data_IF_107028068450
#
_entry.id   IF_107028068450
#
_cell.length_a   1.000
_cell.length_b   1.000
_cell.length_c   1.000
_cell.angle_alpha   90.00
_cell.angle_beta   90.00
_cell.angle_gamma   90.00
#
_symmetry.space_group_name_H-M   'P 1'
#
loop_
_entity.id
_entity.type
_entity.pdbx_description
1 polymer ?
#
# COMPACT_ATOMS: atom_id res chain seq x y z
N UNK A 1 56.02 31.81 -12.65
CA UNK A 1 54.92 31.95 -13.34
C UNK A 1 55.22 29.79 -13.57
N UNK A 2 53.94 29.46 -12.69
CA UNK A 2 53.99 28.21 -12.13
C UNK A 2 52.59 27.64 -13.40
N UNK A 3 53.03 26.90 -14.26
CA UNK A 3 51.82 26.32 -15.02
C UNK A 3 50.75 25.62 -14.53
N UNK A 4 49.44 26.06 -14.73
CA UNK A 4 48.54 25.04 -14.25
C UNK A 4 48.26 24.08 -15.15
N UNK A 5 47.98 23.33 -14.31
CA UNK A 5 47.56 21.33 -14.96
C UNK A 5 46.22 21.59 -15.13
N UNK A 6 45.61 21.75 -16.23
CA UNK A 6 43.87 21.55 -16.42
C UNK A 6 43.87 19.78 -16.13
N UNK A 7 43.62 19.65 -14.64
CA UNK A 7 42.47 18.42 -14.53
C UNK A 7 41.42 18.29 -15.22
N UNK A 8 40.79 17.65 -16.04
CA UNK A 8 39.82 17.07 -16.61
C UNK A 8 39.27 16.65 -15.80
N UNK A 9 38.45 17.74 -14.89
CA UNK A 9 36.90 17.26 -14.16
C UNK A 9 36.15 17.04 -15.44
N UNK A 10 35.73 15.14 -15.42
CA UNK A 10 34.58 14.41 -16.10
C UNK A 10 33.68 14.71 -15.54
N UNK A 11 32.81 15.53 -15.77
CA UNK A 11 31.04 15.68 -15.69
C UNK A 11 30.11 14.69 -15.35
N UNK A 12 29.57 14.47 -14.59
CA UNK A 12 29.00 13.00 -13.67
C UNK A 12 27.91 13.10 -15.35
N UNK A 13 28.12 11.73 -16.34
CA UNK A 13 27.22 11.48 -17.06
C UNK A 13 26.16 11.06 -16.29
N UNK A 14 25.38 11.85 -16.32
CA UNK A 14 23.52 11.26 -16.30
C UNK A 14 23.37 10.54 -17.64
N UNK A 15 23.46 9.06 -17.16
CA UNK A 15 22.47 8.31 -18.26
C UNK A 15 20.87 7.88 -17.72
N UNK A 16 20.39 7.99 -18.91
CA UNK A 16 18.48 8.05 -18.97
C UNK A 16 18.56 6.33 -18.90
N UNK A 17 18.01 5.81 -18.58
CA UNK A 17 18.12 4.07 -18.59
C UNK A 17 17.70 3.54 -19.97
N UNK A 18 17.55 4.43 -21.05
CA UNK A 18 17.85 4.04 -22.44
C UNK A 18 18.82 3.98 -22.78
N UNK A 19 20.08 5.00 -22.60
CA UNK A 19 21.49 5.29 -22.82
C UNK A 19 22.41 4.48 -21.95
N UNK A 20 22.00 4.38 -20.82
CA UNK A 20 22.42 3.20 -19.64
C UNK A 20 22.74 2.01 -20.65
N UNK A 21 21.37 1.36 -21.15
CA UNK A 21 21.22 0.03 -21.83
C UNK A 21 21.81 0.22 -22.87
N UNK A 22 21.74 1.48 -24.32
CA UNK A 22 22.60 1.28 -25.36
C UNK A 22 24.31 1.12 -25.05
N UNK A 23 24.96 1.97 -24.43
CA UNK A 23 25.79 2.09 -23.93
C UNK A 23 26.62 0.43 -23.26
N UNK A 24 25.73 0.15 -22.70
CA UNK A 24 26.25 -1.22 -21.76
C UNK A 24 25.68 -2.50 -23.16
N UNK A 25 24.87 -2.31 -24.17
CA UNK A 25 24.58 -2.97 -25.69
C UNK A 25 25.71 -3.32 -26.02
N UNK A 26 26.17 -1.52 -26.58
CA UNK A 26 27.28 -1.58 -27.87
C UNK A 26 28.89 -1.94 -27.23
N UNK A 27 29.18 -1.67 -25.90
CA UNK A 27 30.20 -1.99 -25.65
C UNK A 27 30.92 -3.73 -25.21
N UNK A 28 29.88 -4.14 -24.92
CA UNK A 28 30.25 -5.58 -24.03
C UNK A 28 28.63 -6.43 -24.40
N UNK A 29 28.79 -7.54 -25.53
CA UNK A 29 28.51 -8.44 -26.05
C UNK A 29 28.93 -9.76 -25.25
N UNK A 30 30.08 -9.62 -24.92
CA UNK A 30 30.87 -10.93 -24.35
C UNK A 30 31.23 -11.12 -22.99
N UNK A 31 30.94 -10.45 -22.14
CA UNK A 31 31.46 -10.18 -20.80
C UNK A 31 30.10 -9.90 -19.67
N UNK A 32 29.11 -9.69 -19.83
CA UNK A 32 28.06 -9.07 -19.31
C UNK A 32 27.44 -9.72 -18.00
N UNK A 33 27.54 -11.26 -18.44
CA UNK A 33 27.13 -12.32 -17.25
C UNK A 33 28.17 -12.04 -16.32
N UNK A 34 29.70 -12.33 -16.00
CA UNK A 34 30.59 -11.99 -15.24
C UNK A 34 30.51 -10.78 -14.49
N UNK A 35 29.69 -9.33 -15.13
CA UNK A 35 29.59 -7.99 -13.87
C UNK A 35 28.55 -8.32 -13.68
N UNK A 36 27.41 -8.82 -14.22
CA UNK A 36 26.24 -9.24 -13.88
C UNK A 36 26.28 -9.91 -12.12
N UNK A 37 27.08 -11.16 -12.28
CA UNK A 37 27.32 -11.92 -11.13
C UNK A 37 28.39 -11.70 -9.84
N UNK A 38 29.47 -10.68 -10.32
CA UNK A 38 29.87 -9.47 -9.43
C UNK A 38 29.30 -8.57 -8.67
N UNK A 39 28.32 -7.79 -9.43
CA UNK A 39 27.33 -6.99 -8.93
C UNK A 39 26.28 -7.52 -8.23
N UNK A 40 25.74 -8.72 -8.20
CA UNK A 40 24.55 -9.71 -7.25
C UNK A 40 25.64 -9.91 -6.13
N UNK A 41 26.69 -10.50 -6.01
CA UNK A 41 27.68 -11.20 -4.80
C UNK A 41 27.92 -9.86 -4.24
N UNK A 42 28.29 -8.83 -4.52
CA UNK A 42 28.58 -7.25 -4.06
C UNK A 42 27.48 -6.91 -3.17
N UNK A 43 25.86 -7.23 -3.73
CA UNK A 43 25.16 -6.75 -3.24
C UNK A 43 24.40 -7.50 -1.92
N UNK A 44 24.57 -8.59 -2.62
CA UNK A 44 24.23 -10.25 -1.23
C UNK A 44 25.35 -9.80 -0.16
N UNK A 45 26.26 -9.67 -0.67
CA UNK A 45 27.31 -9.41 0.45
C UNK A 45 27.22 -8.66 1.65
N UNK A 46 26.98 -7.30 0.99
CA UNK A 46 26.35 -5.93 1.56
C UNK A 46 25.05 -6.01 2.70
N UNK A 47 24.06 -6.71 1.41
CA UNK A 47 22.54 -7.27 2.30
C UNK A 47 22.99 -7.48 3.62
N UNK A 48 23.78 -9.02 3.34
CA UNK A 48 23.88 -10.12 4.56
C UNK A 48 24.67 -9.18 5.73
N UNK A 49 25.37 -8.04 5.12
CA UNK A 49 26.37 -7.12 6.23
C UNK A 49 25.04 -6.20 7.19
N UNK A 50 24.68 -6.12 6.17
CA UNK A 50 23.59 -5.13 6.80
C UNK A 50 22.40 -6.39 7.61
N UNK A 51 21.94 -6.94 7.22
CA UNK A 51 20.63 -8.14 7.89
C UNK A 51 21.51 -8.11 9.19
N UNK A 52 23.10 -8.32 9.59
CA UNK A 52 23.57 -8.74 10.59
C UNK A 52 24.04 -8.07 12.06
N UNK A 53 24.42 -6.30 11.43
CA UNK A 53 24.57 -5.26 12.02
C UNK A 53 23.86 -4.29 11.67
N UNK A 54 22.95 -4.12 11.31
CA UNK A 54 22.06 -2.59 11.11
C UNK A 54 20.66 -3.91 11.43
N UNK A 55 20.09 -4.17 11.07
CA UNK A 55 18.33 -4.85 11.10
C UNK A 55 18.42 -5.83 12.02
N UNK A 56 17.60 -5.50 12.94
CA UNK A 56 17.37 -7.08 13.90
C UNK A 56 16.65 -7.95 13.65
N UNK A 57 16.94 -9.12 13.15
CA UNK A 57 16.52 -10.38 12.38
C UNK A 57 16.75 -11.58 13.54
N UNK A 58 15.65 -11.46 14.23
CA UNK A 58 15.54 -13.17 15.77
C UNK A 58 16.24 -12.18 16.82
N UNK A 59 16.88 -12.79 17.92
CA UNK A 59 17.04 -12.94 18.78
C UNK A 59 18.82 -11.75 18.86
N UNK A 60 19.31 -11.62 18.38
CA UNK A 60 20.29 -11.14 17.70
C UNK A 60 20.17 -9.89 18.15
N UNK A 61 20.83 -8.76 19.25
CA UNK A 61 21.37 -7.43 19.52
C UNK A 61 21.94 -7.00 18.40
N UNK A 62 21.62 -5.68 17.55
CA UNK A 62 22.40 -5.19 16.70
C UNK A 62 23.45 -4.98 17.83
N UNK A 63 24.79 -4.89 17.21
CA UNK A 63 26.32 -4.83 17.49
C UNK A 63 26.53 -3.27 17.94
N UNK A 64 25.57 -2.39 17.70
CA UNK A 64 25.80 -1.06 17.94
C UNK A 64 26.93 -0.72 17.00
N UNK A 65 27.74 -1.23 15.72
CA UNK A 65 28.56 -0.68 15.44
C UNK A 65 28.35 0.44 14.02
N UNK A 66 27.30 0.76 14.16
CA UNK A 66 26.67 1.72 13.04
C UNK A 66 25.31 2.49 13.38
N UNK A 67 25.51 3.72 13.50
CA UNK A 67 24.28 4.62 13.56
C UNK A 67 23.04 4.00 12.74
N UNK A 68 21.65 4.21 13.35
CA UNK A 68 20.97 3.66 12.63
C UNK A 68 20.56 4.53 11.61
N UNK A 69 21.22 5.91 11.55
CA UNK A 69 20.96 6.68 10.47
C UNK A 69 21.93 6.45 8.97
N UNK A 70 22.93 6.10 9.20
CA UNK A 70 24.04 5.29 8.56
C UNK A 70 23.55 3.99 7.78
N UNK A 71 23.11 3.56 9.14
CA UNK A 71 22.52 2.07 8.39
C UNK A 71 21.52 1.93 7.40
N UNK A 72 20.16 2.72 7.87
CA UNK A 72 19.09 3.19 7.20
C UNK A 72 19.88 3.79 5.63
N UNK A 73 20.89 4.76 5.29
CA UNK A 73 21.48 5.40 4.47
C UNK A 73 21.92 4.12 3.23
N UNK A 74 22.73 2.85 3.90
CA UNK A 74 22.99 2.10 3.49
C UNK A 74 21.79 1.15 2.87
N UNK A 75 20.76 1.22 3.34
CA UNK A 75 19.86 0.17 3.25
C UNK A 75 19.01 0.53 2.01
N UNK A 76 18.96 1.93 2.05
CA UNK A 76 18.41 2.62 1.12
C UNK A 76 19.29 2.48 -0.42
N UNK A 77 20.35 3.09 -0.23
CA UNK A 77 21.59 2.84 -1.46
C UNK A 77 21.58 1.15 -2.04
N UNK A 78 21.38 0.46 -1.29
CA UNK A 78 21.65 -0.96 -1.76
C UNK A 78 20.30 -1.59 -1.99
N UNK A 79 18.86 -0.62 -1.82
CA UNK A 79 18.04 -1.41 -2.61
C UNK A 79 17.49 -0.11 -4.09
N UNK A 80 17.90 0.89 -3.71
CA UNK A 80 18.00 0.96 -5.20
C UNK A 80 19.25 0.59 -6.31
N UNK A 81 20.47 -0.07 -5.14
CA UNK A 81 21.00 -0.59 -6.57
C UNK A 81 20.64 -2.26 -6.59
N UNK A 82 20.32 -2.73 -6.24
CA UNK A 82 19.36 -3.54 -6.79
C UNK A 82 18.18 -3.06 -7.31
N UNK A 83 17.30 -2.63 -7.73
CA UNK A 83 16.39 -1.89 -8.88
C UNK A 83 17.02 -1.52 -9.98
N UNK A 84 18.26 -0.73 -9.61
CA UNK A 84 18.80 -0.50 -10.99
C UNK A 84 19.33 -1.89 -11.47
N UNK A 85 19.64 -2.68 -11.07
CA UNK A 85 20.38 -3.93 -11.06
C UNK A 85 19.28 -4.79 -12.06
N UNK A 86 18.40 -5.26 -11.51
CA UNK A 86 17.11 -5.87 -12.32
C UNK A 86 16.40 -5.18 -13.18
N UNK A 87 16.80 -3.59 -13.12
CA UNK A 87 16.49 -3.39 -14.57
C UNK A 87 17.55 -3.08 -16.06
N UNK A 88 18.59 -3.15 -15.17
CA UNK A 88 20.10 -3.70 -16.50
C UNK A 88 19.76 -4.37 -16.63
N UNK A 89 19.16 -6.14 -15.82
CA UNK A 89 19.80 -7.21 -15.95
C UNK A 89 18.15 -8.33 -16.61
N UNK A 90 17.47 -7.45 -16.21
CA UNK A 90 16.44 -9.06 -15.98
C UNK A 90 15.28 -8.51 -17.24
N UNK A 91 15.25 -7.55 -17.91
CA UNK A 91 14.34 -7.15 -18.62
C UNK A 91 14.40 -7.05 -20.06
N UNK A 92 14.18 -8.80 -21.00
CA UNK A 92 13.17 -7.42 -21.46
C UNK A 92 11.90 -8.99 -21.58
N UNK A 93 11.74 -9.60 -20.36
CA UNK A 93 10.57 -10.34 -20.30
C UNK A 93 9.57 -10.63 -19.02
N UNK A 94 8.03 -10.64 -19.50
CA UNK A 94 7.41 -10.29 -18.01
C UNK A 94 7.45 -11.84 -17.39
N UNK A 95 8.14 -12.44 -17.03
CA UNK A 95 8.23 -13.78 -15.92
C UNK A 95 7.76 -13.12 -14.88
N UNK A 96 6.29 -12.91 -14.74
CA UNK A 96 5.44 -13.29 -13.12
C UNK A 96 6.46 -14.07 -12.40
N UNK A 97 6.93 -13.98 -11.32
CA UNK A 97 7.61 -14.30 -9.91
C UNK A 97 8.19 -13.11 -9.32
N UNK A 98 7.27 -12.20 -8.14
CA UNK A 98 6.98 -12.62 -7.27
C UNK A 98 7.74 -12.74 -6.24
N UNK A 99 8.74 -12.16 -5.83
CA UNK A 99 9.03 -12.18 -4.63
C UNK A 99 9.50 -10.49 -4.49
N UNK A 100 8.89 -9.83 -3.60
CA UNK A 100 9.53 -8.66 -2.53
C UNK A 100 10.64 -9.38 -1.41
N UNK A 101 11.46 -10.32 -1.68
CA UNK A 101 12.69 -10.36 -1.32
C UNK A 101 13.26 -9.12 -0.32
N UNK A 102 13.17 -8.87 0.77
CA UNK A 102 13.16 -7.84 1.21
C UNK A 102 14.52 -7.93 2.30
N UNK A 103 15.69 -8.11 0.70
CA UNK A 103 17.38 -7.81 0.90
C UNK A 103 17.55 -7.06 1.90
N UNK A 104 16.52 -5.59 2.17
CA UNK A 104 17.56 -4.77 2.98
C UNK A 104 16.37 -4.48 4.17
N UNK A 105 16.26 -4.95 4.81
CA UNK A 105 14.56 -4.73 5.92
C UNK A 105 14.63 -3.70 6.62
N UNK A 106 13.46 -3.37 6.98
CA UNK A 106 13.43 -1.54 8.19
C UNK A 106 14.32 -1.64 9.33
N UNK A 107 14.73 -0.54 9.39
CA UNK A 107 15.56 -0.22 10.62
C UNK A 107 14.79 0.09 12.08
N UNK A 108 14.95 0.21 13.02
CA UNK A 108 14.31 0.91 14.17
C UNK A 108 13.77 2.34 14.11
N UNK A 109 14.86 3.11 13.80
CA UNK A 109 14.41 4.29 13.51
C UNK A 109 13.60 4.87 12.52
N UNK A 110 13.20 3.77 11.33
CA UNK A 110 12.42 3.94 10.59
C UNK A 110 11.03 3.28 10.94
N UNK A 111 11.03 2.11 11.86
CA UNK A 111 9.60 2.16 12.35
C UNK A 111 9.38 3.34 13.40
N UNK A 112 10.39 4.00 14.12
CA UNK A 112 10.05 5.27 14.97
C UNK A 112 9.24 6.09 14.15
N UNK A 113 9.98 6.24 12.84
CA UNK A 113 9.54 7.48 12.21
C UNK A 113 8.16 7.31 11.75
N UNK A 114 7.82 6.31 11.38
CA UNK A 114 6.28 5.11 10.89
C UNK A 114 5.56 5.60 11.96
N UNK A 115 5.69 5.02 13.29
CA UNK A 115 5.08 5.54 14.44
C UNK A 115 4.63 6.45 14.88
N UNK A 116 5.80 7.69 14.65
CA UNK A 116 5.39 8.99 15.31
C UNK A 116 5.12 10.15 14.34
N UNK A 117 4.54 9.16 13.06
CA UNK A 117 3.31 9.87 11.65
C UNK A 117 2.08 8.90 11.64
N UNK A 118 1.60 8.83 12.96
CA UNK A 118 0.45 7.89 13.10
C UNK A 118 0.15 6.69 12.05
N UNK A 119 1.17 5.83 11.82
CA UNK A 119 1.25 4.02 12.29
C UNK A 119 1.41 3.27 13.29
N UNK A 120 0.21 2.70 13.17
CA UNK A 120 0.32 2.10 14.55
C UNK A 120 1.22 1.10 14.11
N UNK A 121 1.52 -0.30 15.40
CA UNK A 121 3.01 -1.43 15.14
C UNK A 121 2.29 -2.15 14.04
N UNK A 122 0.64 -2.96 13.95
CA UNK A 122 0.31 -3.59 12.89
C UNK A 122 0.42 -3.15 11.52
N UNK A 123 -0.15 -1.70 11.35
CA UNK A 123 0.36 -1.03 9.90
C UNK A 123 1.94 -1.23 9.91
N UNK A 124 2.82 -0.59 10.27
CA UNK A 124 4.01 -1.04 10.02
C UNK A 124 4.55 -2.46 9.84
N UNK A 125 4.17 -2.97 10.53
CA UNK A 125 4.27 -4.96 9.83
C UNK A 125 3.66 -5.11 8.93
N UNK A 126 2.34 -4.30 8.45
CA UNK A 126 1.88 -4.60 7.29
C UNK A 126 2.94 -3.95 6.07
N UNK A 127 3.15 -2.92 6.09
CA UNK A 127 3.80 -2.09 5.11
C UNK A 127 5.15 -2.83 5.37
N UNK A 128 5.91 -3.27 6.08
CA UNK A 128 7.12 -4.26 5.79
C UNK A 128 7.21 -5.17 5.15
N UNK A 129 6.16 -6.44 5.20
CA UNK A 129 5.40 -7.23 4.20
C UNK A 129 4.99 -6.73 2.76
N UNK A 130 4.86 -5.57 2.55
CA UNK A 130 3.63 -5.25 1.45
C UNK A 130 4.84 -4.31 1.10
N UNK A 131 6.15 -3.72 1.35
CA UNK A 131 6.67 -2.58 0.73
C UNK A 131 8.05 -2.73 0.85
N UNK A 132 9.02 -2.21 0.10
CA UNK A 132 10.13 -2.19 0.10
C UNK A 132 10.69 -1.05 0.80
N UNK A 133 12.12 -1.06 1.08
CA UNK A 133 12.66 0.06 2.37
C UNK A 133 12.31 1.08 1.47
N UNK A 134 12.88 2.12 0.27
CA UNK A 134 12.52 3.52 -0.30
C UNK A 134 11.25 3.70 -0.05
N UNK A 135 10.42 2.57 -0.70
CA UNK A 135 8.81 3.16 0.18
C UNK A 135 8.22 3.37 1.09
N UNK A 136 8.62 2.66 2.23
CA UNK A 136 8.73 3.44 3.74
C UNK A 136 9.72 3.88 3.98
N UNK A 137 10.75 4.40 3.73
CA UNK A 137 11.54 5.41 3.62
C UNK A 137 10.71 6.77 3.09
N UNK A 138 10.08 6.77 2.24
CA UNK A 138 8.85 8.10 1.67
C UNK A 138 7.80 8.61 2.15
N UNK A 139 7.30 7.28 3.11
CA UNK A 139 5.76 6.92 3.48
C UNK A 139 5.60 8.18 4.76
N UNK A 140 6.41 8.47 5.61
CA UNK A 140 6.35 9.66 6.23
C UNK A 140 6.44 11.27 6.08
N UNK A 141 6.76 11.28 4.60
CA UNK A 141 6.56 12.40 4.13
C UNK A 141 5.07 12.32 3.48
N UNK A 142 4.29 11.48 3.16
CA UNK A 142 2.90 11.67 3.01
C UNK A 142 2.14 12.04 4.42
N UNK A 143 1.17 12.92 3.95
CA UNK A 143 -0.10 13.40 4.70
C UNK A 143 -0.99 12.58 5.04
N UNK A 144 -0.79 12.01 6.38
CA UNK A 144 -1.85 11.12 7.18
C UNK A 144 -3.01 12.13 7.04
N UNK A 145 -4.33 11.16 6.88
CA UNK A 145 -5.20 11.87 7.72
C UNK A 145 -5.18 11.39 9.35
N UNK A 146 -5.29 12.55 10.19
CA UNK A 146 -5.58 12.46 11.21
C UNK A 146 -6.92 11.97 11.94
N UNK A 147 -7.10 10.85 12.09
CA UNK A 147 -7.97 10.02 12.62
C UNK A 147 -8.56 10.25 14.17
N UNK A 148 -7.94 11.18 15.05
CA UNK A 148 -8.03 11.29 16.35
C UNK A 148 -7.65 9.85 16.91
N UNK A 149 -7.78 8.32 16.96
CA UNK A 149 -7.82 7.13 17.48
C UNK A 149 -6.87 6.66 17.60
N UNK A 150 -6.30 6.28 19.25
CA UNK A 150 -5.53 6.13 19.83
C UNK A 150 -5.27 4.34 19.52
N UNK A 151 -4.03 4.40 18.99
CA UNK A 151 -3.41 3.14 18.29
C UNK A 151 -2.21 2.41 19.50
N UNK A 152 -2.06 3.47 20.34
CA UNK A 152 -0.93 3.07 21.56
C UNK A 152 -1.38 1.70 22.22
N UNK A 153 -2.36 0.83 21.92
CA UNK A 153 -2.55 -0.70 22.41
C UNK A 153 -2.29 -1.37 21.43
N UNK A 154 -1.85 -1.00 20.15
CA UNK A 154 -1.74 -2.14 18.55
C UNK A 154 -0.27 -2.63 19.29
N UNK A 155 -0.26 -3.70 18.44
CA UNK A 155 0.95 -4.34 18.26
C UNK A 155 1.06 -5.08 17.20
N UNK A 156 2.31 -5.70 16.83
CA UNK A 156 2.77 -6.26 15.83
C UNK A 156 1.88 -7.41 14.32
N UNK A 157 0.48 -7.73 15.57
CA UNK A 157 -0.13 -8.87 15.04
C UNK A 157 -1.67 -8.42 14.85
N UNK A 158 -1.80 -7.35 15.55
CA UNK A 158 -3.18 -6.31 15.56
C UNK A 158 -3.12 -5.80 15.83
N UNK A 159 -4.21 -4.65 15.08
CA UNK A 159 -4.63 -3.22 15.60
C UNK A 159 -5.99 -2.90 15.98
N UNK A 160 -5.56 -2.30 17.37
CA UNK A 160 -6.64 -2.96 18.29
C UNK A 160 -7.60 -1.97 18.43
N UNK A 161 -6.52 -0.65 17.83
CA UNK A 161 -7.94 0.78 17.95
C UNK A 161 -8.63 0.62 16.63
N UNK A 162 -8.65 -0.17 15.40
CA UNK A 162 -9.68 -0.34 14.66
C UNK A 162 -10.35 -1.94 14.24
N UNK A 163 -10.07 -2.97 15.12
CA UNK A 163 -10.37 -3.72 15.04
C UNK A 163 -12.17 -3.67 16.06
N UNK A 164 -12.66 -4.23 15.47
CA UNK A 164 -14.19 -4.37 15.84
C UNK A 164 -14.78 -5.60 17.22
N UNK A 165 -15.13 -4.76 18.00
CA UNK A 165 -15.38 -5.90 19.05
C UNK A 165 -17.20 -6.30 18.84
N UNK A 166 -17.21 -7.03 18.63
CA UNK A 166 -18.81 -7.22 17.68
C UNK A 166 -19.73 -7.35 19.23
N UNK A 167 -19.62 -7.45 20.03
CA UNK A 167 -19.80 -7.23 21.09
C UNK A 167 -20.47 -5.89 21.82
N UNK A 168 -19.48 -5.17 21.13
CA UNK A 168 -19.73 -3.65 21.84
C UNK A 168 -20.10 -2.64 20.64
N UNK A 169 -20.19 -3.69 19.18
CA UNK A 169 -20.37 -3.01 18.40
C UNK A 169 -21.36 -2.07 17.51
N UNK A 170 -21.95 -0.81 17.62
CA UNK A 170 -23.09 -0.23 17.66
C UNK A 170 -22.91 0.70 16.00
N UNK A 171 -24.05 0.57 15.10
CA UNK A 171 -23.92 1.24 13.64
C UNK A 171 -24.12 2.69 13.82
N UNK A 172 -23.33 4.07 13.41
CA UNK A 172 -23.51 5.20 13.78
C UNK A 172 -24.81 6.00 12.61
N UNK A 173 -25.03 6.38 13.08
CA UNK A 173 -25.87 7.69 11.87
C UNK A 173 -25.35 8.56 11.58
N UNK A 174 -25.08 9.59 10.68
CA UNK A 174 -24.89 10.23 9.90
C UNK A 174 -25.35 11.99 10.65
N UNK A 175 -26.61 11.76 10.81
CA UNK A 175 -27.18 13.21 12.25
C UNK A 175 -27.02 12.37 13.96
N UNK A 176 -26.51 13.08 14.65
CA UNK A 176 -26.20 12.86 16.15
C UNK A 176 -27.77 12.53 16.84
N UNK A 177 -28.72 12.16 16.61
CA UNK A 177 -30.29 12.32 16.86
C UNK A 177 -30.99 11.55 15.92
N UNK A 178 -30.63 10.58 14.82
CA UNK A 178 -31.22 9.57 13.67
C UNK A 178 -31.33 8.46 14.23
N UNK A 179 -32.68 7.87 14.43
CA UNK A 179 -33.36 6.80 14.76
C UNK A 179 -33.67 6.07 13.61
N UNK A 180 -33.27 6.57 12.17
CA UNK A 180 -33.89 6.04 11.08
C UNK A 180 -33.61 4.08 11.32
N UNK A 181 -34.49 3.70 10.36
CA UNK A 181 -34.79 1.62 10.33
C UNK A 181 -33.54 1.65 9.62
N UNK A 182 -32.74 0.09 9.97
CA UNK A 182 -32.01 -0.72 9.25
C UNK A 182 -32.53 -1.00 7.73
N UNK A 183 -31.56 -0.82 6.44
CA UNK A 183 -32.48 -1.28 5.79
C UNK A 183 -31.44 -2.77 5.43
N UNK A 184 -31.94 -3.91 5.15
CA UNK A 184 -31.44 -4.67 4.85
C UNK A 184 -31.54 -4.87 3.23
N UNK A 185 -30.31 -6.01 2.53
CA UNK A 185 -30.41 -6.30 1.84
C UNK A 185 -30.70 -7.77 1.53
N UNK A 186 -30.82 -8.34 0.53
CA UNK A 186 -31.69 -9.69 0.26
C UNK A 186 -30.54 -10.35 0.08
N UNK A 187 -30.45 -11.08 1.52
CA UNK A 187 -28.68 -11.92 1.77
C UNK A 187 -28.70 -13.24 1.12
N UNK A 188 -30.44 -13.94 0.43
CA UNK A 188 -29.99 -15.32 -0.24
C UNK A 188 -29.78 -14.44 -2.01
N UNK A 189 -30.22 -13.84 -2.20
CA UNK A 189 -29.50 -13.39 -3.25
C UNK A 189 -27.89 -12.94 -3.51
N UNK A 190 -27.77 -12.66 -2.68
CA UNK A 190 -26.07 -12.35 -2.19
C UNK A 190 -25.22 -13.52 -2.33
N UNK A 191 -25.91 -14.76 -1.56
CA UNK A 191 -24.84 -15.62 -1.32
C UNK A 191 -25.32 -16.57 -2.35
N UNK A 192 -26.37 -16.37 -3.20
CA UNK A 192 -26.77 -17.17 -4.59
C UNK A 192 -25.57 -16.99 -5.44
N UNK A 193 -25.42 -15.38 -5.64
CA UNK A 193 -24.90 -14.62 -6.55
C UNK A 193 -23.26 -15.01 -6.48
N UNK A 194 -22.76 -14.57 -5.68
CA UNK A 194 -21.34 -15.19 -4.72
C UNK A 194 -21.08 -16.69 -5.12
N UNK A 195 -21.96 -17.79 -4.94
CA UNK A 195 -22.04 -19.22 -5.05
C UNK A 195 -21.46 -19.58 -6.37
N UNK A 196 -22.06 -18.40 -7.34
CA UNK A 196 -22.04 -18.60 -9.05
C UNK A 196 -20.82 -18.19 -9.56
N UNK A 197 -20.01 -17.87 -8.65
CA UNK A 197 -18.54 -17.03 -9.03
C UNK A 197 -19.12 -15.20 -9.45
N UNK A 198 -20.35 -15.12 -9.05
CA UNK A 198 -20.25 -13.76 -9.49
C UNK A 198 -20.24 -12.40 -8.88
N UNK A 199 -20.18 -11.06 -9.35
CA UNK A 199 -20.06 -9.95 -8.07
C UNK A 199 -21.34 -9.76 -8.13
N UNK A 200 -22.23 -9.79 -6.74
CA UNK A 200 -23.23 -8.80 -6.42
C UNK A 200 -23.24 -7.67 -6.05
N UNK A 201 -24.11 -6.76 -7.19
CA UNK A 201 -24.13 -5.38 -7.54
C UNK A 201 -25.42 -4.68 -6.04
N UNK A 202 -24.96 -3.84 -4.93
CA UNK A 202 -26.50 -3.33 -4.54
C UNK A 202 -26.96 -2.19 -5.00
N UNK A 203 -27.90 -2.34 -5.78
CA UNK A 203 -29.22 -1.40 -6.11
C UNK A 203 -29.71 -0.10 -5.40
N UNK A 204 -29.73 0.74 -5.15
CA UNK A 204 -30.25 1.91 -4.39
C UNK A 204 -30.90 2.81 -4.98
N UNK A 205 -32.53 2.58 -4.50
CA UNK A 205 -33.76 3.72 -5.52
C UNK A 205 -33.98 4.56 -4.83
N UNK A 206 -34.77 5.83 -5.19
CA UNK A 206 -34.81 7.05 -4.65
C UNK A 206 -36.61 6.71 -4.17
N UNK A 207 -36.96 5.95 -4.42
CA UNK A 207 -38.71 5.89 -3.85
C UNK A 207 -38.44 4.54 -2.87
N UNK A 208 -39.20 5.16 -1.67
CA UNK A 208 -39.44 4.33 -0.62
C UNK A 208 -41.16 4.15 -1.08
N UNK A 209 -41.53 2.97 -1.87
CA UNK A 209 -43.34 2.33 -1.35
C UNK A 209 -43.02 1.70 -0.73
N UNK A 210 -44.27 1.08 0.82
CA UNK A 210 -44.24 0.28 1.41
C UNK A 210 -44.11 -1.00 1.13
N UNK A 211 -44.18 -1.23 -0.26
CA UNK A 211 -44.17 -2.87 -0.78
C UNK A 211 -42.86 -3.05 -1.74
N UNK A 212 -41.84 -1.96 -1.97
CA UNK A 212 -40.53 -2.32 -2.03
C UNK A 212 -39.33 -1.74 -1.50
N UNK A 213 -38.20 -2.35 -0.68
CA UNK A 213 -36.82 -2.56 -0.49
C UNK A 213 -36.81 -1.38 -1.64
N UNK A 214 -36.01 -0.52 -1.12
CA UNK A 214 -34.83 0.39 -1.58
C UNK A 214 -33.63 0.06 -2.21
N UNK A 215 -33.32 -1.25 -1.47
CA UNK A 215 -32.02 -2.21 -1.76
C UNK A 215 -32.41 -3.21 -2.26
N UNK A 216 -31.99 -3.32 -3.65
CA UNK A 216 -31.96 -5.08 -4.24
C UNK A 216 -30.51 -5.40 -4.73
N UNK A 217 -30.08 -6.26 -5.09
CA UNK A 217 -29.51 -7.17 -5.37
C UNK A 217 -29.33 -7.56 -7.06
N UNK A 218 -28.41 -7.30 -7.38
CA UNK A 218 -28.19 -7.63 -8.74
C UNK A 218 -26.84 -8.43 -9.14
N UNK A 219 -26.77 -9.37 -10.17
CA UNK A 219 -25.07 -9.45 -10.69
C UNK A 219 -24.32 -8.06 -11.34
N UNK A 220 -23.04 -8.20 -11.55
CA UNK A 220 -22.70 -7.44 -12.32
C UNK A 220 -22.85 -8.12 -13.75
N UNK A 221 -22.50 -7.48 -14.78
CA UNK A 221 -22.41 -7.94 -15.83
C UNK A 221 -21.10 -7.01 -16.61
N UNK A 222 -20.67 -7.26 -17.92
CA UNK A 222 -19.41 -6.77 -17.85
C UNK A 222 -19.07 -4.98 -18.09
N UNK A 223 -20.18 -4.42 -18.62
CA UNK A 223 -20.38 -2.96 -18.48
C UNK A 223 -21.09 -2.44 -17.57
N UNK A 224 -21.32 -3.22 -16.44
CA UNK A 224 -21.66 -2.71 -15.45
C UNK A 224 -20.73 -1.83 -14.30
N UNK A 225 -20.92 -0.50 -14.00
CA UNK A 225 -20.45 0.23 -13.25
C UNK A 225 -21.15 0.45 -12.15
N UNK A 226 -19.66 0.23 -11.25
CA UNK A 226 -19.93 0.19 -9.87
C UNK A 226 -19.53 1.16 -9.12
N UNK A 227 -19.71 1.38 -7.74
CA UNK A 227 -18.85 2.04 -6.67
C UNK A 227 -18.72 1.17 -5.78
N UNK A 228 -17.15 0.42 -5.51
CA UNK A 228 -16.49 -0.08 -4.14
C UNK A 228 -16.57 1.05 -2.93
N UNK A 229 -17.00 0.17 -2.01
CA UNK A 229 -17.05 1.19 -0.37
C UNK A 229 -16.32 0.34 0.38
N UNK A 230 -15.18 0.77 0.56
CA UNK A 230 -13.81 -0.09 1.74
C UNK A 230 -14.36 0.48 3.37
N UNK A 231 -13.81 -0.17 4.10
CA UNK A 231 -14.10 0.01 5.64
C UNK A 231 -15.43 0.62 6.60
N UNK A 232 -16.34 -0.38 5.53
CA UNK A 232 -17.74 0.05 6.14
C UNK A 232 -17.93 -0.09 8.00
N UNK A 233 -17.25 -1.35 7.76
CA UNK A 233 -17.82 -1.45 9.43
C UNK A 233 -16.59 -0.59 10.36
N UNK A 234 -15.70 -0.41 9.82
CA UNK A 234 -14.78 0.39 10.14
C UNK A 234 -14.75 1.90 10.80
N UNK A 235 -15.85 2.06 9.76
CA UNK A 235 -16.46 3.80 9.84
C UNK A 235 -17.84 4.08 10.56
N UNK A 236 -17.81 2.13 11.45
CA UNK A 236 -19.13 2.38 12.14
C UNK A 236 -20.13 2.81 11.42
N UNK A 237 -20.63 1.94 10.01
CA UNK A 237 -21.51 2.22 8.93
C UNK A 237 -22.37 0.75 9.10
N UNK A 238 -21.37 -0.74 9.06
CA UNK A 238 -22.30 -1.42 8.96
C UNK A 238 -22.94 -2.24 10.34
N UNK A 239 -23.61 -3.20 10.18
CA UNK A 239 -24.02 -4.13 11.56
C UNK A 239 -23.69 -5.22 11.28
N UNK A 240 -23.06 -5.39 13.06
CA UNK A 240 -22.82 -7.24 13.22
C UNK A 240 -23.68 -8.61 13.09
N UNK A 241 -24.83 -8.41 13.21
CA UNK A 241 -26.45 -9.15 13.33
C UNK A 241 -26.16 -9.54 11.86
N UNK A 242 -26.68 -8.63 11.14
CA UNK A 242 -27.77 -8.45 9.51
C UNK A 242 -26.52 -7.53 8.52
N UNK A 243 -26.72 -8.06 7.82
CA UNK A 243 -26.07 -7.56 6.46
C UNK A 243 -27.33 -6.19 6.20
N UNK A 244 -27.12 -4.90 6.55
CA UNK A 244 -28.00 -4.09 6.76
C UNK A 244 -27.21 -2.37 7.10
N UNK A 245 -27.85 -1.70 6.71
CA UNK A 245 -27.04 -0.32 6.89
C UNK A 245 -27.93 0.73 7.56
N UNK A 246 -27.85 1.77 8.09
CA UNK A 246 -29.18 2.41 8.65
C UNK A 246 -29.37 3.73 7.41
N UNK A 247 -30.86 4.26 6.96
CA UNK A 247 -31.44 4.59 6.04
C UNK A 247 -30.82 6.23 5.53
N UNK A 248 -30.34 6.92 6.53
CA UNK A 248 -29.29 7.89 6.56
C UNK A 248 -28.09 7.69 5.79
N UNK A 249 -27.45 6.87 6.64
CA UNK A 249 -26.57 6.57 5.97
C UNK A 249 -26.19 6.05 4.67
N UNK A 250 -27.69 5.30 3.79
CA UNK A 250 -27.19 5.05 2.46
C UNK A 250 -27.86 6.00 1.39
N UNK A 251 -28.57 7.15 2.51
CA UNK A 251 -29.08 8.66 1.32
C UNK A 251 -27.76 9.09 1.18
N UNK A 252 -26.89 9.21 2.53
CA UNK A 252 -25.28 9.87 2.42
C UNK A 252 -24.63 9.28 1.21
N UNK A 253 -24.27 8.00 1.30
CA UNK A 253 -23.46 7.06 0.38
C UNK A 253 -23.82 7.33 -1.12
N UNK A 254 -24.96 7.41 -1.34
CA UNK A 254 -26.18 7.70 -2.75
C UNK A 254 -25.05 8.80 -3.33
N UNK A 255 -25.19 10.04 -2.29
CA UNK A 255 -25.36 11.79 -2.77
C UNK A 255 -23.74 12.15 -2.63
N UNK A 256 -23.12 10.97 -2.26
CA UNK A 256 -21.31 11.01 -2.32
C UNK A 256 -20.94 10.60 -3.88
N UNK A 257 -21.63 9.46 -4.28
CA UNK A 257 -21.94 8.20 -4.87
C UNK A 257 -22.43 8.73 -6.77
N UNK A 258 -23.32 10.02 -6.63
CA UNK A 258 -24.05 10.65 -7.87
C UNK A 258 -22.74 11.98 -8.00
N UNK A 259 -22.43 12.68 -6.77
CA UNK A 259 -21.51 13.80 -6.91
C UNK A 259 -20.46 13.17 -7.46
N UNK A 260 -19.98 12.14 -7.35
CA UNK A 260 -19.03 11.35 -8.41
C UNK A 260 -18.90 11.27 -9.38
N UNK A 261 -19.99 10.84 -10.04
CA UNK A 261 -20.31 10.76 -11.46
C UNK A 261 -20.61 11.95 -11.88
N UNK A 262 -20.70 12.91 -11.60
CA UNK A 262 -21.10 14.36 -12.17
C UNK A 262 -20.18 14.78 -12.19
N UNK A 263 -18.95 14.49 -11.97
CA UNK A 263 -17.78 15.25 -11.86
C UNK A 263 -16.80 14.32 -12.65
N UNK A 264 -16.77 13.08 -12.94
CA UNK A 264 -15.81 12.39 -14.09
C UNK A 264 -16.45 12.39 -15.43
N UNK A 265 -18.29 12.91 -15.18
CA UNK A 265 -18.56 13.57 -16.74
C UNK A 265 -18.32 14.95 -17.19
N UNK A 266 -17.48 15.74 -16.01
CA UNK A 266 -17.12 17.19 -16.72
C UNK A 266 -15.63 17.33 -17.38
N UNK A 267 -14.99 15.60 -17.42
CA UNK A 267 -13.73 16.01 -18.04
C UNK A 267 -13.94 16.30 -19.34
N UNK A 268 -14.62 17.64 -20.22
CA UNK A 268 -14.76 18.15 -21.84
C UNK A 268 -12.91 18.02 -21.64
N UNK A 269 -12.63 17.29 -23.19
CA UNK A 269 -11.08 18.02 -23.27
C UNK A 269 -11.47 19.17 -24.39
#
# INVERSE_FOLDING_TARGET
MPQATSGSLHAPVVTTSLSGRALLVRDRQKNYIKYETRIRTCLATLAFFFKRHVSFFGRMKSLGLVRPEIGLSFGILGNALDAATFKLVVEPWPTGSGWIVNAWPTTDSLRGHLRANGRCARAVARLEDSCKLDTLYFLPLLRQPITGVDHSACNSEQCNAENIDEATYESSHIARFCTCKHINVDNETVVSTLRKGEIPVILLYPSFSNTVSPLTVSQAYEDTEYVAISHVWQDKMGNTRFNSLPYCVLKHLRTLVERRVQRSCKVSV
#
